data_IF_478304390145
#
_entry.id   IF_478304390145
#
_cell.length_a   1.000
_cell.length_b   1.000
_cell.length_c   1.000
_cell.angle_alpha   90.00
_cell.angle_beta   90.00
_cell.angle_gamma   90.00
#
_symmetry.space_group_name_H-M   'P 1'
#
loop_
_entity.id
_entity.type
_entity.pdbx_description
1 polymer ?
#
# COMPACT_ATOMS: atom_id res chain seq x y z
N UNK A 1 -12.66 3.29 78.51
CA UNK A 1 -14.30 3.66 78.74
C UNK A 1 -15.01 3.53 77.19
N UNK A 2 -16.19 2.73 77.67
CA UNK A 2 -17.45 2.54 76.86
C UNK A 2 -17.76 3.31 75.86
N UNK A 3 -18.59 3.88 74.85
CA UNK A 3 -19.60 3.11 74.63
C UNK A 3 -19.77 2.85 73.16
N UNK A 4 -20.41 1.68 72.41
CA UNK A 4 -21.15 1.21 71.14
C UNK A 4 -22.62 2.09 71.07
N UNK A 5 -22.81 1.66 69.90
CA UNK A 5 -24.54 1.27 68.85
C UNK A 5 -24.87 2.12 68.15
N UNK A 6 -25.34 1.75 66.86
CA UNK A 6 -26.59 1.74 65.85
C UNK A 6 -26.55 3.04 65.32
N UNK A 7 -26.64 3.17 64.16
CA UNK A 7 -27.15 2.69 62.53
C UNK A 7 -28.99 3.50 62.53
N UNK A 8 -28.45 3.80 61.73
CA UNK A 8 -29.75 3.75 60.15
C UNK A 8 -29.67 4.97 58.84
N UNK A 9 -29.54 4.10 57.60
CA UNK A 9 -30.44 3.99 56.58
C UNK A 9 -30.50 5.54 56.10
N UNK A 10 -30.36 5.72 54.97
CA UNK A 10 -30.88 6.44 54.04
C UNK A 10 -30.75 6.32 52.20
N UNK A 11 -31.47 5.06 52.02
CA UNK A 11 -31.49 5.22 50.00
C UNK A 11 -31.69 6.14 49.50
N UNK A 12 -31.11 6.32 48.65
CA UNK A 12 -31.24 7.55 47.57
C UNK A 12 -30.79 6.67 46.02
N UNK A 13 -31.45 6.29 45.62
CA UNK A 13 -31.80 5.24 43.96
C UNK A 13 -31.68 6.78 42.98
N UNK A 14 -30.17 5.97 41.94
CA UNK A 14 -30.84 7.14 41.23
C UNK A 14 -30.56 6.13 39.72
N UNK A 15 -31.56 5.72 39.50
CA UNK A 15 -32.07 4.88 37.88
C UNK A 15 -31.54 5.75 37.03
N UNK A 16 -30.27 5.93 36.07
CA UNK A 16 -30.28 6.60 34.74
C UNK A 16 -29.59 5.70 34.05
N UNK A 17 -30.69 5.59 33.26
CA UNK A 17 -30.67 4.85 31.48
C UNK A 17 -29.38 4.44 31.11
N UNK A 18 -28.76 3.22 30.72
CA UNK A 18 -28.57 2.74 29.53
C UNK A 18 -28.73 3.92 28.76
N UNK A 19 -27.90 4.72 28.39
CA UNK A 19 -27.81 5.49 27.45
C UNK A 19 -26.55 4.49 26.32
N UNK A 20 -27.50 3.60 24.93
CA UNK A 20 -26.45 3.22 23.94
C UNK A 20 -25.90 4.16 23.35
N UNK A 21 -24.39 4.20 23.55
CA UNK A 21 -23.56 5.25 22.86
C UNK A 21 -22.81 4.42 21.95
N UNK A 22 -23.80 4.99 21.29
CA UNK A 22 -23.12 4.13 19.49
C UNK A 22 -21.84 4.64 19.42
N UNK A 23 -21.21 4.02 19.97
CA UNK A 23 -19.51 4.04 20.09
C UNK A 23 -19.43 3.41 18.14
N UNK A 24 -19.40 4.43 17.53
CA UNK A 24 -19.19 3.92 16.15
C UNK A 24 -17.65 3.63 16.29
N UNK A 25 -17.00 2.50 15.62
CA UNK A 25 -15.95 2.11 16.01
C UNK A 25 -14.97 2.88 15.23
N UNK A 26 -14.70 3.99 16.19
CA UNK A 26 -13.10 4.53 15.46
C UNK A 26 -12.47 3.70 14.67
N UNK A 27 -11.42 4.28 13.44
CA UNK A 27 -10.88 4.05 12.43
C UNK A 27 -9.82 3.32 13.00
N UNK A 28 -10.13 1.72 12.93
CA UNK A 28 -8.46 0.68 13.45
C UNK A 28 -7.19 1.40 13.00
N UNK A 29 -6.59 2.30 13.81
CA UNK A 29 -5.45 1.79 13.93
C UNK A 29 -4.25 2.16 13.39
N UNK A 30 -4.79 2.40 12.39
CA UNK A 30 -3.48 3.17 11.33
C UNK A 30 -3.55 4.44 11.28
N UNK A 31 -3.04 5.08 12.19
CA UNK A 31 -2.53 6.18 12.52
C UNK A 31 -1.18 6.44 11.25
N UNK A 32 -1.52 6.73 10.41
CA UNK A 32 -0.66 7.23 8.78
C UNK A 32 0.19 8.18 9.72
N UNK A 33 1.41 7.44 9.91
CA UNK A 33 2.39 8.78 9.97
C UNK A 33 3.76 8.14 10.19
N UNK A 34 4.04 8.25 9.00
CA UNK A 34 5.52 8.46 8.58
C UNK A 34 6.21 9.91 9.85
N UNK A 35 6.86 8.66 10.64
CA UNK A 35 7.27 9.55 11.94
C UNK A 35 8.62 10.74 11.48
N UNK A 36 8.26 12.20 11.23
CA UNK A 36 8.96 12.76 10.86
C UNK A 36 9.55 13.48 12.21
N UNK A 37 10.11 12.34 13.29
CA UNK A 37 11.10 12.56 14.52
C UNK A 37 12.48 12.83 14.11
N UNK A 38 12.78 13.76 14.18
CA UNK A 38 14.08 14.62 14.04
C UNK A 38 15.41 14.03 14.74
N UNK A 39 16.59 13.60 14.04
CA UNK A 39 18.13 13.51 14.61
C UNK A 39 18.91 13.76 13.03
N UNK A 40 20.04 14.47 13.15
CA UNK A 40 20.81 15.57 12.33
C UNK A 40 20.76 14.37 10.99
N UNK A 41 20.62 15.22 9.86
CA UNK A 41 20.83 15.11 8.25
C UNK A 41 20.79 13.54 7.69
N UNK A 42 19.69 12.65 8.46
CA UNK A 42 18.88 11.87 7.63
C UNK A 42 18.08 12.28 6.09
N UNK A 43 18.78 12.56 5.33
CA UNK A 43 18.33 13.35 4.25
C UNK A 43 16.71 12.76 4.02
N UNK A 44 15.71 13.50 3.58
CA UNK A 44 14.26 12.59 3.75
C UNK A 44 14.19 11.96 2.64
N UNK A 45 13.94 10.29 2.31
CA UNK A 45 13.82 9.64 1.28
C UNK A 45 12.66 10.49 0.70
N UNK A 46 12.62 10.56 -0.49
CA UNK A 46 10.94 11.08 -1.20
C UNK A 46 10.13 9.24 -1.24
N UNK A 47 10.72 8.33 -1.63
CA UNK A 47 9.65 6.89 -1.76
C UNK A 47 8.78 6.67 -0.95
N UNK A 48 9.29 6.50 0.25
CA UNK A 48 8.75 6.35 1.45
C UNK A 48 7.17 7.34 1.53
N UNK A 49 7.07 8.31 1.33
CA UNK A 49 6.31 9.79 1.69
C UNK A 49 5.21 9.41 0.55
N UNK A 50 6.02 8.76 -1.03
CA UNK A 50 4.55 8.67 -1.97
C UNK A 50 4.12 7.65 -2.02
N UNK A 51 4.88 6.36 -1.37
CA UNK A 51 3.96 5.10 -0.77
C UNK A 51 3.18 5.58 0.22
N UNK A 52 3.33 6.04 1.01
CA UNK A 52 2.22 6.71 2.05
C UNK A 52 1.15 7.39 1.57
N UNK A 53 1.61 8.40 0.65
CA UNK A 53 0.34 9.16 -0.17
C UNK A 53 -0.45 7.88 -0.71
N UNK A 54 0.16 7.12 -1.74
CA UNK A 54 -0.85 6.51 -2.49
C UNK A 54 -1.60 5.34 -1.10
N UNK A 55 -0.77 5.04 -0.20
CA UNK A 55 -1.90 4.25 0.53
C UNK A 55 -3.16 5.04 1.20
N UNK A 56 -2.88 6.23 1.46
CA UNK A 56 -4.19 7.05 1.70
C UNK A 56 -4.88 7.27 0.52
N UNK A 57 -4.37 7.47 -0.95
CA UNK A 57 -5.77 7.88 -1.35
C UNK A 57 -6.00 6.10 -2.39
N UNK A 58 -5.41 5.01 -2.03
CA UNK A 58 -6.16 3.74 -2.17
C UNK A 58 -7.17 3.71 -1.15
N UNK A 59 -7.15 3.96 0.11
CA UNK A 59 -8.45 3.83 1.41
C UNK A 59 -9.64 4.97 0.43
N UNK A 60 -8.93 5.89 0.98
CA UNK A 60 -9.63 7.14 0.28
C UNK A 60 -10.38 6.61 -1.14
N UNK A 61 -9.96 6.51 -2.02
CA UNK A 61 -10.60 6.10 -3.29
C UNK A 61 -11.76 4.84 -2.97
N UNK A 62 -11.16 4.05 -2.07
CA UNK A 62 -12.32 2.83 -1.92
C UNK A 62 -11.73 1.83 -2.77
N UNK A 63 -10.41 1.49 -3.39
CA UNK A 63 -9.98 0.87 -4.35
C UNK A 63 -10.34 -0.76 -3.44
N UNK A 64 -10.12 -1.73 -4.58
CA UNK A 64 -10.82 -3.18 -4.06
C UNK A 64 -9.45 -3.13 -3.82
N UNK A 65 -9.09 -4.68 -2.84
CA UNK A 65 -7.47 -5.05 -2.87
C UNK A 65 -6.97 -5.48 -4.44
N UNK A 66 -7.76 -6.01 -5.75
CA UNK A 66 -7.57 -6.39 -6.92
C UNK A 66 -6.96 -5.15 -7.67
N UNK A 67 -7.73 -4.01 -7.28
CA UNK A 67 -7.37 -2.66 -8.26
C UNK A 67 -5.98 -2.12 -7.18
N UNK A 68 -5.88 -2.68 -5.87
CA UNK A 68 -4.63 -1.86 -5.47
C UNK A 68 -3.35 -2.86 -5.56
N UNK A 69 -3.77 -3.80 -6.11
CA UNK A 69 -2.61 -5.30 -6.09
C UNK A 69 -1.75 -4.70 -7.55
N UNK A 70 -2.57 -3.78 -8.12
CA UNK A 70 -2.18 -3.51 -10.13
C UNK A 70 -1.48 -1.91 -9.45
N UNK A 71 -2.35 -0.91 -8.76
CA UNK A 71 -1.78 0.18 -8.61
C UNK A 71 -0.35 0.38 -7.58
N UNK A 72 -0.13 -0.26 -6.35
CA UNK A 72 0.89 -0.50 -5.74
C UNK A 72 2.82 -0.27 -6.77
N UNK A 73 2.79 -1.92 -7.49
CA UNK A 73 3.21 -1.70 -8.49
C UNK A 73 3.86 -1.12 -9.41
N UNK A 74 2.54 -0.36 -9.65
CA UNK A 74 3.00 1.09 -11.15
C UNK A 74 3.66 1.43 -10.20
N UNK A 75 3.36 2.31 -9.04
CA UNK A 75 4.26 3.36 -8.48
C UNK A 75 5.68 2.75 -7.90
N UNK A 76 5.64 1.81 -7.62
CA UNK A 76 7.36 1.23 -7.21
C UNK A 76 8.58 0.83 -8.38
N UNK A 77 7.50 0.25 -9.53
CA UNK A 77 8.04 -0.23 -10.48
C UNK A 77 9.38 1.69 -11.62
N UNK A 78 8.44 2.57 -11.64
CA UNK A 78 8.02 3.91 -11.92
C UNK A 78 9.54 4.13 -11.12
N UNK A 79 9.21 4.42 -9.44
CA UNK A 79 10.06 5.27 -8.82
C UNK A 79 11.63 4.63 -8.79
N UNK A 80 11.19 2.92 -9.16
CA UNK A 80 12.97 2.21 -9.23
C UNK A 80 13.37 2.61 -10.62
N UNK A 81 12.99 2.61 -11.86
CA UNK A 81 13.51 2.84 -13.33
C UNK A 81 13.75 4.62 -13.49
N UNK A 82 12.97 5.44 -12.63
CA UNK A 82 13.20 6.84 -12.32
C UNK A 82 14.80 6.92 -11.78
N UNK A 83 14.75 6.67 -11.02
CA UNK A 83 15.98 6.96 -10.02
C UNK A 83 17.06 6.05 -10.49
N UNK A 84 17.15 4.90 -11.42
CA UNK A 84 18.45 4.10 -12.09
C UNK A 84 18.63 5.02 -13.25
N UNK A 85 17.49 5.42 -14.32
CA UNK A 85 17.82 6.26 -15.04
C UNK A 85 18.28 7.73 -15.03
N UNK A 86 18.19 8.61 -13.75
CA UNK A 86 18.63 9.20 -13.54
C UNK A 86 19.78 9.80 -12.57
N UNK A 87 20.46 8.49 -12.64
CA UNK A 87 21.71 8.77 -12.50
C UNK A 87 22.80 7.98 -13.16
N UNK A 88 22.20 7.29 -14.35
CA UNK A 88 22.64 6.52 -15.27
C UNK A 88 22.96 7.82 -16.33
N UNK A 89 22.31 9.05 -16.56
CA UNK A 89 21.96 9.76 -16.92
C UNK A 89 23.05 11.09 -16.95
N UNK A 90 23.93 10.57 -15.50
CA UNK A 90 24.83 11.57 -14.63
C UNK A 90 26.15 10.83 -14.59
N UNK A 91 26.67 9.71 -15.87
CA UNK A 91 27.83 9.12 -15.52
C UNK A 91 27.26 7.40 -15.02
N UNK A 92 26.43 7.07 -14.39
CA UNK A 92 26.25 6.26 -13.88
C UNK A 92 26.84 5.79 -12.74
N UNK A 93 26.96 4.77 -12.00
CA UNK A 93 27.40 4.18 -10.84
C UNK A 93 28.77 4.61 -9.93
N UNK A 94 29.65 5.44 -10.98
CA UNK A 94 31.07 5.68 -10.78
C UNK A 94 31.30 6.69 -9.69
N UNK A 95 31.06 5.96 -8.58
CA UNK A 95 32.09 5.86 -7.66
C UNK A 95 33.40 6.11 -7.79
N UNK A 96 34.09 6.95 -7.80
CA UNK A 96 35.04 8.05 -7.85
C UNK A 96 35.04 8.33 -6.03
N UNK A 97 34.87 6.94 -5.31
CA UNK A 97 34.91 6.75 -3.65
C UNK A 97 33.43 7.12 -3.15
N UNK A 98 33.33 5.44 -2.25
CA UNK A 98 32.67 5.17 -1.67
C UNK A 98 32.99 5.54 0.05
N UNK A 99 34.18 6.53 -0.11
CA UNK A 99 35.09 7.07 1.18
C UNK A 99 34.25 7.78 1.86
N UNK A 100 33.12 8.65 1.93
CA UNK A 100 32.65 9.68 2.52
C UNK A 100 32.25 9.56 4.07
N UNK A 101 31.45 7.69 4.33
CA UNK A 101 31.37 8.03 5.75
C UNK A 101 30.11 8.45 5.98
N UNK A 102 29.40 8.99 5.42
CA UNK A 102 28.22 9.85 5.65
C UNK A 102 27.31 9.26 4.63
N UNK A 103 27.39 8.21 3.67
CA UNK A 103 25.97 7.84 2.79
C UNK A 103 25.73 8.91 1.71
N UNK A 104 26.37 10.14 1.52
CA UNK A 104 26.13 10.62 -0.09
C UNK A 104 26.45 10.79 -1.12
N UNK A 105 27.76 9.72 -0.50
CA UNK A 105 28.84 9.36 -2.25
C UNK A 105 29.50 10.40 -2.24
N UNK A 106 30.21 10.44 -4.20
CA UNK A 106 30.91 12.07 -4.15
C UNK A 106 29.83 12.57 -4.28
N UNK A 107 28.69 12.67 -4.87
CA UNK A 107 27.94 13.78 -5.04
C UNK A 107 27.04 14.93 -4.68
N UNK A 108 27.29 13.81 -2.95
CA UNK A 108 26.64 15.08 -1.96
C UNK A 108 25.28 15.26 -2.61
N UNK A 109 24.60 16.10 -1.62
CA UNK A 109 23.34 16.86 -1.97
C UNK A 109 23.01 16.63 -3.46
N UNK A 110 23.69 16.83 -4.49
CA UNK A 110 22.99 16.95 -5.81
C UNK A 110 22.48 15.41 -6.09
N UNK A 111 23.40 14.39 -5.51
CA UNK A 111 22.34 12.67 -6.03
C UNK A 111 21.03 12.32 -5.20
N UNK A 112 21.59 12.82 -3.94
CA UNK A 112 19.82 13.12 -2.97
C UNK A 112 18.70 13.65 -3.97
N UNK A 113 19.20 15.24 -4.53
CA UNK A 113 18.20 15.72 -4.86
C UNK A 113 17.63 15.65 -6.17
N UNK A 114 18.38 15.15 -6.76
CA UNK A 114 18.42 14.03 -8.07
C UNK A 114 17.59 12.78 -8.33
N UNK A 115 17.76 12.34 -7.33
CA UNK A 115 16.98 10.75 -6.96
C UNK A 115 15.63 11.07 -6.36
N UNK A 116 15.09 11.98 -5.35
CA UNK A 116 14.36 12.52 -4.84
C UNK A 116 13.68 13.16 -6.03
N UNK A 117 13.87 13.99 -6.63
CA UNK A 117 13.12 14.66 -8.14
C UNK A 117 12.71 13.08 -8.61
N UNK A 118 13.61 12.84 -9.04
CA UNK A 118 13.60 11.34 -9.82
C UNK A 118 11.93 10.59 -10.03
N UNK A 119 11.85 10.30 -8.27
CA UNK A 119 11.06 9.48 -7.42
C UNK A 119 9.68 10.51 -7.35
N UNK A 120 9.80 11.68 -7.19
CA UNK A 120 8.84 13.00 -7.17
C UNK A 120 8.16 12.73 -8.76
N UNK A 121 8.68 13.05 -9.66
CA UNK A 121 8.22 13.10 -11.00
C UNK A 121 7.96 11.86 -11.65
N UNK A 122 8.28 10.67 -11.26
CA UNK A 122 7.40 9.21 -11.52
C UNK A 122 6.06 9.54 -10.82
N UNK A 123 6.13 9.88 -9.53
CA UNK A 123 5.33 9.28 -8.57
C UNK A 123 3.99 10.28 -8.88
N UNK A 124 3.97 11.74 -8.92
CA UNK A 124 3.23 12.49 -9.55
C UNK A 124 2.35 12.03 -10.71
N UNK A 125 3.34 11.40 -11.80
CA UNK A 125 2.42 10.88 -13.28
C UNK A 125 1.70 9.66 -13.31
N UNK A 126 2.50 8.80 -12.01
CA UNK A 126 1.55 7.17 -11.89
C UNK A 126 0.30 8.01 -10.81
N UNK A 127 0.35 8.27 -10.03
CA UNK A 127 -0.71 8.77 -8.91
C UNK A 127 -1.32 9.45 -9.35
N UNK A 128 -1.38 10.60 -10.45
CA UNK A 128 -2.50 11.22 -11.42
C UNK A 128 -2.95 10.51 -12.14
N UNK A 129 -2.73 9.64 -12.68
CA UNK A 129 -3.38 8.43 -13.76
C UNK A 129 -4.07 8.02 -12.71
N UNK A 130 -3.91 7.03 -11.83
CA UNK A 130 -4.45 5.95 -10.82
C UNK A 130 -5.63 7.31 -9.92
N UNK A 131 -5.60 8.22 -10.03
CA UNK A 131 -6.32 9.66 -8.75
C UNK A 131 -6.38 10.76 -9.69
N UNK A 132 -7.29 11.16 -11.10
CA UNK A 132 -7.28 11.80 -11.75
C UNK A 132 -7.50 13.87 -10.75
N UNK A 133 -8.44 13.48 -9.81
CA UNK A 133 -9.18 14.26 -9.22
C UNK A 133 -8.39 14.67 -8.19
N UNK A 134 -7.10 14.58 -7.63
CA UNK A 134 -5.94 14.67 -6.96
C UNK A 134 -4.92 15.01 -7.50
N UNK A 135 -4.97 15.53 -9.18
CA UNK A 135 -3.25 15.82 -9.62
C UNK A 135 -2.56 17.06 -9.17
N UNK A 136 -4.00 18.34 -8.96
CA UNK A 136 -3.51 19.40 -8.16
C UNK A 136 -2.58 19.10 -6.87
N UNK A 137 -3.16 18.53 -6.08
CA UNK A 137 -2.47 18.07 -4.78
C UNK A 137 -1.35 16.82 -4.88
N UNK A 138 -1.28 16.81 -6.08
CA UNK A 138 0.01 15.49 -6.03
C UNK A 138 1.10 16.63 -7.10
N UNK A 139 0.85 17.24 -7.63
CA UNK A 139 1.98 18.37 -7.85
C UNK A 139 2.32 19.58 -6.80
N UNK A 140 1.30 20.01 -5.90
CA UNK A 140 1.93 20.44 -4.50
C UNK A 140 2.84 19.87 -3.96
N UNK A 141 2.74 18.65 -3.88
CA UNK A 141 3.67 17.39 -2.78
C UNK A 141 5.06 17.73 -3.95
N UNK A 142 4.94 17.56 -4.97
CA UNK A 142 6.49 17.38 -5.55
C UNK A 142 7.15 19.02 -5.20
N UNK A 143 6.15 20.22 -5.98
CA UNK A 143 6.49 21.50 -4.91
C UNK A 143 7.29 21.39 -3.76
N UNK A 144 6.73 21.03 -2.83
CA UNK A 144 6.80 21.00 -1.45
C UNK A 144 7.98 20.17 -1.39
N UNK A 145 8.39 19.22 -2.12
CA UNK A 145 9.42 18.11 -1.31
C UNK A 145 10.52 18.94 -2.30
N UNK A 146 10.19 19.47 -3.44
CA UNK A 146 11.21 20.58 -4.45
C UNK A 146 12.20 21.64 -3.34
N UNK A 147 11.25 22.24 -2.51
CA UNK A 147 11.40 23.45 -1.52
C UNK A 147 11.74 23.22 -0.12
N UNK A 148 11.90 21.87 -0.09
CA UNK A 148 12.10 21.20 1.32
C UNK A 148 13.54 21.61 1.74
N UNK A 149 14.71 21.55 0.74
CA UNK A 149 15.73 21.70 1.35
C UNK A 149 16.54 23.42 1.88
N UNK A 150 17.49 23.59 2.00
CA UNK A 150 17.83 24.93 2.08
C UNK A 150 18.27 25.61 1.11
N UNK A 151 17.53 26.85 0.80
CA UNK A 151 17.70 27.56 0.06
C UNK A 151 16.96 27.57 -1.84
N UNK A 152 15.91 26.81 -1.06
CA UNK A 152 14.78 26.59 -2.41
C UNK A 152 15.24 25.35 -3.10
N UNK A 153 14.30 24.86 -4.16
CA UNK A 153 14.60 24.23 -5.30
C UNK A 153 15.63 24.21 -5.90
N UNK A 154 16.41 22.79 -5.48
CA UNK A 154 17.65 22.14 -5.98
C UNK A 154 17.79 22.34 -7.73
N UNK A 155 18.53 22.40 -8.63
CA UNK A 155 18.65 22.01 -9.72
C UNK A 155 18.75 20.54 -10.09
N UNK A 156 19.26 19.54 -9.50
CA UNK A 156 19.23 18.55 -9.28
C UNK A 156 18.16 17.81 -9.32
N UNK A 157 16.94 18.42 -8.34
CA UNK A 157 15.69 17.68 -8.08
C UNK A 157 14.95 18.03 -9.37
N UNK A 158 15.22 19.27 -10.05
CA UNK A 158 14.36 19.58 -11.34
C UNK A 158 14.84 18.94 -12.56
N UNK A 159 16.30 18.21 -12.40
CA UNK A 159 16.85 17.06 -13.59
C UNK A 159 16.05 15.73 -13.34
N UNK A 160 15.89 15.58 -11.92
CA UNK A 160 15.50 14.45 -11.50
C UNK A 160 14.10 13.98 -11.91
N UNK A 161 13.63 14.78 -11.70
CA UNK A 161 11.69 15.32 -11.73
C UNK A 161 11.55 15.40 -13.30
N UNK A 162 12.47 15.95 -14.44
CA UNK A 162 12.55 15.62 -15.34
C UNK A 162 12.42 14.28 -15.59
N UNK A 163 13.43 13.52 -15.58
CA UNK A 163 13.40 11.90 -16.07
C UNK A 163 12.65 11.20 -15.61
N UNK A 164 11.90 11.37 -14.03
CA UNK A 164 11.03 11.14 -13.11
C UNK A 164 9.77 11.09 -14.08
N UNK A 165 9.20 11.56 -14.39
CA UNK A 165 7.98 12.06 -15.19
C UNK A 165 8.23 11.30 -16.95
N UNK A 166 9.10 11.55 -17.05
CA UNK A 166 9.33 10.62 -18.79
C UNK A 166 9.39 9.15 -18.37
N UNK A 167 9.73 8.60 -17.64
CA UNK A 167 9.34 7.25 -16.97
C UNK A 167 8.27 6.96 -16.24
N UNK A 168 7.55 7.84 -15.47
CA UNK A 168 5.96 7.34 -14.83
C UNK A 168 5.35 7.85 -16.61
N UNK A 169 5.54 8.52 -17.41
CA UNK A 169 4.76 8.31 -18.44
C UNK A 169 4.63 7.08 -19.37
N UNK A 170 6.07 6.38 -19.40
CA UNK A 170 6.33 4.83 -19.79
C UNK A 170 5.26 3.86 -19.45
N UNK A 171 5.27 3.95 -17.76
CA UNK A 171 4.61 2.99 -17.18
C UNK A 171 3.47 3.17 -16.72
N UNK A 172 2.49 4.46 -16.99
CA UNK A 172 1.45 4.91 -17.41
C UNK A 172 0.84 4.53 -18.84
N UNK A 173 1.58 4.32 -19.88
CA UNK A 173 1.50 3.77 -20.86
C UNK A 173 1.50 2.20 -21.02
N UNK A 174 2.43 1.47 -20.42
CA UNK A 174 2.30 0.31 -20.13
C UNK A 174 0.92 -0.13 -19.58
N UNK A 175 0.47 0.58 -18.12
CA UNK A 175 -0.66 0.38 -17.50
C UNK A 175 -1.95 0.36 -18.18
N UNK A 176 -2.03 1.31 -19.09
CA UNK A 176 -2.86 1.27 -20.28
C UNK A 176 -3.54 -0.18 -21.31
N UNK A 177 -2.01 -0.41 -21.72
CA UNK A 177 -2.33 -1.83 -22.56
C UNK A 177 -2.24 -3.52 -21.94
N UNK A 178 -1.99 -3.12 -20.67
CA UNK A 178 -1.20 -4.41 -19.75
C UNK A 178 -2.69 -5.27 -19.73
N UNK A 179 -3.76 -5.35 -20.23
CA UNK A 179 -5.16 -5.83 -19.94
C UNK A 179 -5.75 -5.78 -18.45
N UNK A 180 -5.43 -4.91 -17.46
CA UNK A 180 -5.90 -4.86 -16.54
C UNK A 180 -7.55 -4.37 -16.67
N UNK A 181 -8.10 -3.40 -17.27
CA UNK A 181 -9.13 -2.71 -17.67
C UNK A 181 -10.03 -3.52 -18.45
N UNK A 182 -9.56 -4.59 -19.06
CA UNK A 182 -10.47 -5.56 -20.18
C UNK A 182 -11.90 -5.93 -19.16
N UNK A 183 -12.77 -5.97 -19.52
CA UNK A 183 -13.75 -6.33 -19.41
C UNK A 183 -13.92 -8.02 -19.40
N UNK A 184 -14.24 -8.47 -18.33
CA UNK A 184 -14.66 -10.07 -18.91
C UNK A 184 -15.52 -10.33 -19.68
N UNK A 185 -15.82 -11.21 -20.55
CA UNK A 185 -16.86 -11.73 -21.89
C UNK A 185 -17.18 -13.09 -21.89
N UNK A 186 -16.85 -13.87 -20.50
CA UNK A 186 -17.19 -15.05 -21.02
C UNK A 186 -18.47 -15.35 -20.62
N UNK A 187 -18.97 -16.79 -20.11
CA UNK A 187 -20.11 -17.00 -19.34
C UNK A 187 -19.82 -17.15 -18.00
N UNK A 188 -20.74 -17.15 -17.12
CA UNK A 188 -20.44 -17.62 -15.48
C UNK A 188 -20.76 -18.64 -15.39
N UNK A 189 -20.09 -19.84 -15.33
CA UNK A 189 -20.94 -21.09 -14.97
C UNK A 189 -22.19 -21.00 -13.80
N UNK A 190 -23.29 -21.85 -13.45
CA UNK A 190 -24.53 -21.77 -12.77
C UNK A 190 -24.23 -23.46 -12.46
N UNK A 191 -24.94 -23.94 -11.35
CA UNK A 191 -25.39 -25.47 -10.90
C UNK A 191 -24.53 -25.29 -9.49
N UNK A 192 -24.80 -26.37 -8.81
CA UNK A 192 -24.02 -26.91 -7.71
C UNK A 192 -22.51 -26.99 -7.83
N UNK A 193 -21.48 -26.87 -7.34
CA UNK A 193 -20.18 -27.01 -7.22
C UNK A 193 -19.70 -25.59 -7.71
N UNK A 194 -20.24 -24.93 -8.78
CA UNK A 194 -19.47 -23.42 -8.95
C UNK A 194 -20.17 -22.46 -8.18
N UNK A 195 -19.10 -21.87 -8.28
CA UNK A 195 -19.18 -20.40 -7.31
C UNK A 195 -20.56 -19.35 -8.23
N UNK A 196 -20.94 -18.90 -6.71
CA UNK A 196 -22.33 -17.74 -7.34
C UNK A 196 -22.05 -16.93 -7.54
N UNK A 197 -22.62 -15.53 -7.90
CA UNK A 197 -22.06 -14.26 -7.68
C UNK A 197 -23.23 -13.46 -7.03
N UNK A 198 -22.44 -12.40 -6.34
CA UNK A 198 -23.78 -11.71 -5.54
C UNK A 198 -23.98 -10.46 -6.19
N UNK A 199 -23.76 -10.43 -7.10
CA UNK A 199 -24.26 -9.09 -8.21
C UNK A 199 -25.16 -9.63 -9.61
N UNK A 200 -26.40 -8.53 -9.56
CA UNK A 200 -26.56 -8.21 -10.75
C UNK A 200 -27.19 -7.40 -11.67
N UNK A 201 -26.34 -7.24 -12.90
CA UNK A 201 -26.03 -8.86 -13.73
C UNK A 201 -24.89 -9.31 -12.93
N UNK A 202 -24.64 -10.94 -12.69
CA UNK A 202 -23.74 -11.58 -12.43
C UNK A 202 -22.18 -11.25 -13.14
N UNK A 203 -21.48 -10.58 -12.23
CA UNK A 203 -20.10 -10.37 -12.93
C UNK A 203 -19.10 -11.57 -11.80
N UNK A 204 -17.89 -11.48 -12.53
CA UNK A 204 -16.60 -12.40 -11.82
C UNK A 204 -15.77 -11.23 -10.81
N UNK A 205 -15.47 -11.64 -9.69
CA UNK A 205 -14.24 -11.17 -8.75
C UNK A 205 -13.00 -11.18 -9.23
N UNK A 206 -12.00 -10.11 -9.54
CA UNK A 206 -10.88 -10.02 -10.34
C UNK A 206 -10.95 -10.22 -11.89
N UNK A 207 -12.67 -10.07 -12.36
CA UNK A 207 -12.21 -10.28 -13.73
C UNK A 207 -11.32 -11.15 -14.70
N UNK A 208 -10.69 -10.44 -15.61
CA UNK A 208 -9.68 -11.19 -16.91
C UNK A 208 -8.15 -10.95 -16.17
N UNK A 209 -8.05 -10.84 -14.34
CA UNK A 209 -6.95 -11.37 -14.19
C UNK A 209 -5.92 -12.03 -14.60
N UNK A 210 -6.21 -13.23 -15.31
CA UNK A 210 -5.08 -14.24 -15.93
C UNK A 210 -4.86 -13.92 -17.49
N UNK A 211 -5.31 -12.50 -17.85
CA UNK A 211 -5.10 -11.60 -18.90
C UNK A 211 -4.79 -10.74 -19.16
N UNK A 212 -3.93 -10.32 -17.83
CA UNK A 212 -3.14 -8.93 -17.51
C UNK A 212 -1.46 -9.40 -17.79
N UNK A 213 -1.30 -8.89 -18.52
CA UNK A 213 0.39 -8.84 -18.81
C UNK A 213 1.92 -8.63 -17.36
N UNK A 214 1.91 -9.61 -16.82
CA UNK A 214 2.55 -10.14 -15.74
C UNK A 214 4.09 -8.81 -15.99
N UNK A 215 4.76 -9.14 -14.57
CA UNK A 215 5.95 -8.02 -14.28
C UNK A 215 7.18 -9.19 -14.27
N UNK A 216 6.50 -10.34 -13.64
CA UNK A 216 8.32 -11.86 -13.66
C UNK A 216 7.65 -12.42 -13.84
N UNK A 217 6.31 -12.98 -14.36
CA UNK A 217 5.54 -14.13 -14.41
C UNK A 217 6.19 -14.51 -16.17
N UNK A 218 6.58 -15.56 -16.05
CA UNK A 218 6.74 -16.29 -17.49
C UNK A 218 5.20 -16.28 -18.28
N UNK A 219 4.07 -16.74 -17.53
CA UNK A 219 2.51 -16.66 -17.53
C UNK A 219 1.57 -16.60 -16.91
N UNK A 220 0.57 -16.47 -17.23
CA UNK A 220 -0.37 -16.58 -15.50
C UNK A 220 -0.84 -17.30 -14.72
N UNK A 221 0.01 -18.66 -15.65
CA UNK A 221 -0.60 -20.21 -14.83
C UNK A 221 0.95 -20.71 -14.16
N UNK A 222 2.27 -19.61 -14.31
CA UNK A 222 3.11 -20.55 -13.89
C UNK A 222 3.32 -20.86 -12.95
N UNK A 223 2.08 -20.88 -11.52
CA UNK A 223 2.14 -21.20 -10.09
C UNK A 223 0.76 -21.50 -9.58
N UNK A 224 -0.01 -21.96 -10.85
CA UNK A 224 -1.30 -22.80 -10.64
C UNK A 224 -1.04 -23.94 -10.11
N UNK A 225 -1.88 -23.77 -9.26
CA UNK A 225 -1.87 -24.81 -7.92
C UNK A 225 -2.80 -26.07 -8.95
N UNK A 226 -2.85 -27.67 -8.39
CA UNK A 226 -3.81 -28.53 -8.91
C UNK A 226 -5.06 -27.91 -8.61
N UNK A 227 -6.23 -28.98 -9.06
CA UNK A 227 -7.58 -28.74 -8.78
C UNK A 227 -7.80 -29.05 -7.49
N UNK A 228 -8.55 -28.18 -6.97
CA UNK A 228 -9.46 -28.54 -5.49
C UNK A 228 -10.23 -29.64 -5.14
N UNK A 229 -10.66 -30.40 -4.32
CA UNK A 229 -11.03 -31.37 -3.91
C UNK A 229 -12.33 -31.25 -4.87
N UNK A 230 -12.71 -32.45 -5.38
CA UNK A 230 -13.81 -32.76 -6.26
C UNK A 230 -15.27 -32.12 -5.35
N UNK A 231 -16.31 -31.74 -5.95
CA UNK A 231 -17.32 -31.42 -4.91
C UNK A 231 -17.89 -32.33 -4.74
N UNK A 232 -18.71 -32.90 -3.56
CA UNK A 232 -19.46 -33.30 -2.62
C UNK A 232 -18.65 -34.96 -1.90
N UNK A 233 -16.74 -34.64 -2.85
CA UNK A 233 -15.98 -35.71 -2.26
C UNK A 233 -15.78 -35.72 -1.22
N UNK A 234 -15.70 -36.87 -0.49
CA UNK A 234 -15.24 -36.75 0.97
C UNK A 234 -14.24 -35.61 1.31
N UNK A 235 -13.01 -35.78 0.99
CA UNK A 235 -12.44 -34.39 1.07
C UNK A 235 -12.61 -33.17 1.00
N UNK A 236 -13.95 -32.75 0.47
CA UNK A 236 -14.60 -31.27 0.17
C UNK A 236 -15.26 -31.44 1.59
N UNK A 237 -16.00 -32.93 1.86
CA UNK A 237 -16.98 -32.69 2.91
C UNK A 237 -16.43 -32.27 4.42
N UNK A 238 -15.28 -32.87 4.48
CA UNK A 238 -14.30 -32.74 5.31
C UNK A 238 -14.26 -31.23 5.23
N UNK A 239 -13.41 -30.73 4.52
CA UNK A 239 -12.82 -29.43 4.82
C UNK A 239 -13.91 -28.50 4.96
N UNK A 240 -15.48 -28.75 4.47
CA UNK A 240 -16.33 -27.87 4.89
C UNK A 240 -16.92 -28.23 5.88
N UNK A 241 -17.00 -29.03 6.31
CA UNK A 241 -17.02 -29.41 8.02
C UNK A 241 -16.01 -29.04 9.69
N UNK A 242 -15.05 -28.60 9.04
CA UNK A 242 -14.15 -28.14 9.32
C UNK A 242 -14.21 -26.31 9.35
N UNK A 243 -14.45 -25.91 8.30
CA UNK A 243 -15.34 -24.26 8.22
C UNK A 243 -16.05 -24.01 9.02
N UNK A 244 -17.16 -25.25 9.18
CA UNK A 244 -18.44 -24.63 9.58
C UNK A 244 -18.07 -25.24 11.08
N UNK A 245 -17.13 -26.13 11.83
CA UNK A 245 -17.02 -26.12 13.15
C UNK A 245 -16.28 -24.95 14.09
N UNK A 246 -15.30 -24.53 12.93
CA UNK A 246 -14.38 -22.67 13.44
C UNK A 246 -15.67 -22.21 13.31
N UNK A 247 -16.54 -21.94 12.53
CA UNK A 247 -17.60 -20.84 12.65
C UNK A 247 -18.41 -21.09 13.77
N UNK A 248 -18.47 -22.02 14.55
CA UNK A 248 -19.48 -22.29 15.27
C UNK A 248 -18.70 -22.28 16.56
N UNK A 249 -17.39 -22.10 16.90
CA UNK A 249 -16.64 -22.23 17.52
C UNK A 249 -15.55 -21.27 18.14
N UNK A 250 -15.58 -20.14 16.72
CA UNK A 250 -14.32 -19.48 16.86
C UNK A 250 -14.55 -18.56 17.73
N UNK A 251 -13.25 -18.20 18.59
CA UNK A 251 -12.64 -17.52 20.07
C UNK A 251 -12.60 -16.03 19.50
N UNK A 252 -12.52 -15.44 20.34
CA UNK A 252 -12.26 -13.93 20.03
C UNK A 252 -10.81 -13.58 19.92
N UNK A 253 -9.99 -14.16 20.20
CA UNK A 253 -8.82 -14.39 19.83
C UNK A 253 -8.93 -14.45 17.91
N UNK A 254 -9.72 -15.91 17.97
CA UNK A 254 -9.70 -16.25 15.84
C UNK A 254 -10.13 -14.53 15.48
N UNK A 255 -11.79 -14.62 15.93
CA UNK A 255 -12.28 -13.34 15.46
C UNK A 255 -11.40 -12.01 14.82
N UNK A 256 -10.57 -11.97 16.13
CA UNK A 256 -9.37 -10.91 16.24
C UNK A 256 -8.16 -11.20 15.01
N UNK A 257 -7.51 -11.69 14.88
CA UNK A 257 -6.84 -12.50 13.94
C UNK A 257 -7.93 -12.33 11.95
N UNK A 258 -8.96 -12.51 12.30
CA UNK A 258 -9.53 -12.48 11.14
C UNK A 258 -9.46 -11.27 10.52
N UNK A 259 -10.16 -10.24 11.16
CA UNK A 259 -10.55 -8.81 11.57
C UNK A 259 -9.44 -7.73 11.09
N UNK A 260 -8.19 -8.42 11.86
CA UNK A 260 -6.84 -8.01 11.56
C UNK A 260 -6.51 -7.87 10.15
N UNK A 261 -6.62 -9.37 9.70
CA UNK A 261 -5.87 -9.28 8.26
C UNK A 261 -7.05 -9.15 7.27
N UNK A 262 -8.64 -8.73 7.53
CA UNK A 262 -9.13 -8.52 6.32
C UNK A 262 -9.54 -7.53 5.41
N UNK A 263 -7.98 -6.51 5.79
CA UNK A 263 -7.85 -5.55 4.87
C UNK A 263 -9.04 -5.35 3.67
N UNK A 264 -9.59 -4.62 3.95
CA UNK A 264 -10.86 -4.87 3.17
C UNK A 264 -11.16 -3.80 1.99
N UNK A 265 -11.89 -2.67 1.58
CA UNK A 265 -12.19 -1.92 1.01
C UNK A 265 -12.28 -0.31 1.66
N UNK A 266 -11.39 0.48 2.16
CA UNK A 266 -11.53 1.82 3.10
C UNK A 266 -9.93 1.31 3.36
N UNK A 267 -9.54 0.32 3.35
CA UNK A 267 -8.25 0.44 3.94
C UNK A 267 -7.21 0.31 2.63
N UNK A 268 -5.82 0.37 2.81
CA UNK A 268 -4.30 0.21 1.72
C UNK A 268 -4.64 -1.03 1.52
N UNK A 269 -5.74 -1.75 1.63
CA UNK A 269 -5.82 -3.19 1.32
C UNK A 269 -4.33 -4.28 1.81
N UNK A 270 -4.43 -5.17 1.79
CA UNK A 270 -3.20 -6.55 2.12
C UNK A 270 -2.02 -5.95 1.23
N UNK A 271 -1.86 -4.97 0.11
CA UNK A 271 -0.67 -4.77 -0.67
C UNK A 271 -0.31 -3.93 0.45
N UNK A 272 -0.69 -2.59 0.25
CA UNK A 272 -0.55 -1.55 0.86
C UNK A 272 -0.19 -1.94 1.93
N UNK A 273 -0.50 -2.87 3.33
CA UNK A 273 0.11 -3.29 4.43
C UNK A 273 1.44 -3.52 4.10
N UNK A 274 1.57 -4.67 3.21
CA UNK A 274 2.75 -5.23 2.74
C UNK A 274 4.60 -4.37 2.54
N UNK A 275 3.73 -3.32 1.81
CA UNK A 275 4.00 -1.78 1.75
C UNK A 275 4.58 -1.11 2.39
N UNK A 276 3.64 -0.64 3.85
CA UNK A 276 4.01 0.11 5.14
C UNK A 276 5.19 -1.04 6.11
N UNK A 277 5.47 -2.88 5.95
CA UNK A 277 6.07 -3.17 6.74
C UNK A 277 7.25 -3.51 6.03
N UNK A 278 7.40 -3.11 4.23
CA UNK A 278 8.82 -2.42 3.66
C UNK A 278 8.98 -1.21 4.37
N UNK A 279 8.30 -0.31 4.24
CA UNK A 279 8.81 1.47 4.80
C UNK A 279 9.22 1.16 5.94
N UNK A 280 8.91 0.34 7.20
CA UNK A 280 9.33 0.14 8.41
C UNK A 280 10.66 -0.11 7.83
N UNK A 281 10.48 -1.29 7.37
CA UNK A 281 12.30 -2.06 6.92
C UNK A 281 12.90 -1.15 6.50
N UNK A 282 12.98 -0.20 5.60
CA UNK A 282 13.29 0.60 4.82
C UNK A 282 14.16 1.75 6.12
N UNK A 283 13.09 2.40 7.09
CA UNK A 283 13.65 3.23 8.24
C UNK A 283 14.50 2.27 8.81
N UNK A 284 14.17 1.40 9.34
CA UNK A 284 14.90 0.66 10.16
C UNK A 284 16.46 0.06 9.94
N UNK A 285 16.54 -0.08 8.57
CA UNK A 285 18.04 -0.22 8.27
C UNK A 285 18.55 1.15 7.34
N UNK A 286 18.52 1.76 7.23
CA UNK A 286 18.43 3.25 7.02
C UNK A 286 18.82 3.42 5.23
N UNK A 287 18.06 1.88 4.49
CA UNK A 287 18.02 2.36 3.21
C UNK A 287 18.28 3.65 2.36
N UNK A 288 19.25 3.73 1.38
CA UNK A 288 19.28 4.69 0.70
C UNK A 288 17.73 4.97 -0.19
N UNK A 289 17.62 5.84 -1.05
CA UNK A 289 16.88 6.06 -2.14
C UNK A 289 16.98 5.15 -3.19
N UNK A 290 17.61 4.55 -3.22
CA UNK A 290 17.67 3.28 -4.81
C UNK A 290 17.64 1.77 -4.01
N UNK A 291 17.86 1.93 -3.09
CA UNK A 291 18.01 0.73 -2.43
C UNK A 291 16.04 0.49 -1.54
N UNK A 292 15.40 1.94 -1.30
CA UNK A 292 14.51 1.76 -1.18
C UNK A 292 13.67 1.46 -2.31
N UNK A 293 13.42 2.31 -3.30
CA UNK A 293 12.96 1.97 -4.88
C UNK A 293 12.71 0.70 -5.24
N UNK A 294 14.14 0.03 -5.19
CA UNK A 294 14.31 -1.77 -5.51
C UNK A 294 13.31 -2.26 -4.64
N UNK A 295 13.39 -1.69 -3.17
CA UNK A 295 12.45 -2.66 -2.35
C UNK A 295 11.05 -2.75 -3.09
N UNK A 296 10.71 -1.57 -3.39
CA UNK A 296 8.90 -1.62 -3.68
C UNK A 296 9.01 -1.99 -5.14
N UNK A 297 9.55 -1.98 -5.76
CA UNK A 297 9.50 -2.58 -6.92
C UNK A 297 9.61 -4.00 -7.03
N UNK A 298 10.13 -4.72 -6.49
CA UNK A 298 10.11 -5.88 -5.93
C UNK A 298 8.79 -6.39 -5.23
N UNK A 299 8.56 -5.40 -4.00
CA UNK A 299 7.42 -6.05 -3.20
C UNK A 299 5.61 -6.04 -3.89
#
# INVERSE_FOLDING_TARGET
MFRVVRVSIALAGSLALAACTDRAPGPTGLGLSASHNGLPFTEGLASPAWQEKAAGLVSQAGFNPQTATHAYPLLGVAQYLAVQRAEAAQGGIDVANVASGIGIGAGGRNRLELDRGAVAGASVVVLTYLFPSQAQALEDLVDAQANAGPGGSHPAFAHGEATGRAVGAEIVARAQTDGFSRAFTGTIPTGPGFWTSNTTPPTIAGGQLPGVTPWFLTSASQFRPGPPPAFASAAFVTARDEIRQISETRTAEQIGIAAYWALSVGTPTTAGFWIQVATDGINQHSLSEREATHLYALL
#
